data_IF_199828715870
#
_entry.id   IF_199828715870
#
_cell.length_a   1.000
_cell.length_b   1.000
_cell.length_c   1.000
_cell.angle_alpha   90.00
_cell.angle_beta   90.00
_cell.angle_gamma   90.00
#
_symmetry.space_group_name_H-M   'P 1'
#
loop_
_entity.id
_entity.type
_entity.pdbx_description
1 polymer ?
#
# COMPACT_ATOMS: atom_id res chain seq x y z
N UNK A 1 17.15 -15.51 15.29
CA UNK A 1 17.08 -13.67 15.11
C UNK A 1 17.13 -13.42 16.68
N UNK A 2 18.09 -12.83 17.05
CA UNK A 2 18.47 -12.35 18.50
C UNK A 2 18.01 -10.95 18.91
N UNK A 3 17.11 -11.01 19.60
CA UNK A 3 16.64 -9.22 20.04
C UNK A 3 16.88 -8.70 21.09
N UNK A 4 17.34 -7.57 21.35
CA UNK A 4 17.91 -6.83 22.26
C UNK A 4 16.74 -6.19 23.46
N UNK A 5 16.92 -7.05 24.33
CA UNK A 5 15.61 -7.16 25.54
C UNK A 5 15.55 -5.94 26.02
N UNK A 6 16.76 -5.02 26.46
CA UNK A 6 16.44 -3.41 26.82
C UNK A 6 17.44 -2.24 25.98
N UNK A 7 17.20 -1.51 25.65
CA UNK A 7 18.10 -0.26 25.02
C UNK A 7 17.61 1.23 25.78
N UNK A 8 18.55 1.35 26.13
CA UNK A 8 18.53 3.44 26.47
C UNK A 8 19.38 4.25 25.68
N UNK A 9 19.03 5.71 25.62
CA UNK A 9 17.33 5.93 25.91
C UNK A 9 16.85 4.60 24.84
N UNK A 10 15.27 4.51 25.76
CA UNK A 10 14.28 3.63 24.24
C UNK A 10 13.99 4.23 23.44
N UNK A 11 13.93 6.02 23.45
CA UNK A 11 12.80 6.95 22.94
C UNK A 11 13.83 7.75 22.42
N UNK A 12 13.98 8.16 21.17
CA UNK A 12 15.07 9.59 20.62
C UNK A 12 13.73 10.32 19.97
N UNK A 13 14.06 12.47 20.20
CA UNK A 13 13.51 12.91 19.38
C UNK A 13 13.95 13.04 17.89
N UNK A 14 12.95 12.82 16.82
CA UNK A 14 13.67 12.77 15.02
C UNK A 14 12.31 13.81 14.74
N UNK A 15 12.75 14.90 14.45
CA UNK A 15 12.26 15.24 13.11
C UNK A 15 11.63 14.69 11.90
N UNK A 16 9.75 14.66 12.08
CA UNK A 16 8.93 13.38 10.94
C UNK A 16 8.12 14.38 10.20
N UNK A 17 7.76 14.07 9.17
CA UNK A 17 6.63 14.94 8.30
C UNK A 17 5.49 14.24 8.97
N UNK A 18 4.80 15.00 9.71
CA UNK A 18 3.71 14.68 10.36
C UNK A 18 2.35 15.55 10.09
N UNK A 19 1.39 15.52 10.27
CA UNK A 19 0.32 16.42 10.07
C UNK A 19 -0.74 16.25 8.90
N UNK A 20 -1.84 17.03 8.99
CA UNK A 20 -3.14 16.69 8.30
C UNK A 20 -3.55 18.06 7.32
N UNK A 21 -2.56 18.92 7.06
CA UNK A 21 -2.95 20.03 6.41
C UNK A 21 -1.85 20.49 5.11
N UNK A 22 -2.63 19.40 4.30
CA UNK A 22 -2.18 20.01 2.96
C UNK A 22 -3.79 20.88 2.46
N UNK A 23 -3.48 21.75 2.03
CA UNK A 23 -4.33 22.66 1.81
C UNK A 23 -4.97 22.13 0.36
N UNK A 24 -5.03 21.33 -0.84
CA UNK A 24 -5.36 20.45 -1.41
C UNK A 24 -6.44 19.29 -0.81
N UNK A 25 -7.47 19.33 -1.26
CA UNK A 25 -8.45 17.69 -1.17
C UNK A 25 -7.64 16.82 -1.26
N UNK A 26 -7.42 15.88 0.06
CA UNK A 26 -6.84 14.64 -0.30
C UNK A 26 -5.12 14.36 -0.75
N UNK A 27 -4.28 15.55 -0.36
CA UNK A 27 -3.00 15.35 -0.62
C UNK A 27 -2.52 15.02 1.04
N UNK A 28 -1.63 14.12 0.62
CA UNK A 28 -0.88 13.66 1.77
C UNK A 28 0.61 14.30 2.09
N UNK A 29 1.03 14.55 3.27
CA UNK A 29 2.20 15.03 3.53
C UNK A 29 3.53 13.65 3.21
N UNK A 30 4.13 13.80 2.37
CA UNK A 30 5.40 13.46 2.31
C UNK A 30 6.84 14.18 2.78
N UNK A 31 7.84 12.96 3.17
CA UNK A 31 8.99 13.89 2.83
C UNK A 31 9.62 13.63 1.76
N UNK A 32 10.40 14.90 1.46
CA UNK A 32 11.28 15.09 0.12
C UNK A 32 12.52 14.01 0.45
N UNK A 33 12.62 13.23 -0.81
CA UNK A 33 13.72 12.13 -0.38
C UNK A 33 15.06 12.72 -0.10
N UNK A 34 15.52 13.93 -1.20
CA UNK A 34 16.89 14.67 -1.21
C UNK A 34 17.01 15.06 0.09
N UNK A 35 16.24 15.30 1.24
CA UNK A 35 16.13 15.69 2.25
C UNK A 35 16.18 14.23 3.75
N UNK A 36 16.05 13.35 3.27
CA UNK A 36 15.75 12.55 4.28
C UNK A 36 17.67 12.24 4.28
N UNK A 37 17.94 12.19 5.94
CA UNK A 37 18.83 12.41 6.37
C UNK A 37 19.21 10.97 7.66
N UNK A 38 20.30 10.03 7.62
CA UNK A 38 20.46 8.78 8.68
C UNK A 38 21.22 9.68 9.76
N UNK A 39 20.09 9.69 10.80
CA UNK A 39 20.90 9.87 11.93
C UNK A 39 21.27 8.97 12.91
N UNK A 40 22.49 8.95 13.72
CA UNK A 40 23.05 7.51 13.98
C UNK A 40 23.21 7.98 15.84
N UNK A 41 22.32 6.96 16.61
CA UNK A 41 22.64 7.21 18.08
C UNK A 41 23.34 6.11 18.84
N UNK A 42 24.17 6.47 19.10
CA UNK A 42 24.98 5.79 20.69
C UNK A 42 23.70 5.58 21.40
N UNK A 43 23.48 4.13 21.51
CA UNK A 43 22.44 3.45 22.64
C UNK A 43 23.21 2.53 23.76
N UNK A 44 22.71 2.12 24.88
CA UNK A 44 23.08 1.42 25.58
C UNK A 44 22.24 0.03 25.70
N UNK A 45 22.44 -0.92 24.88
CA UNK A 45 21.68 -2.47 24.57
C UNK A 45 22.13 -3.40 25.49
N UNK A 46 20.90 -4.24 26.08
CA UNK A 46 21.33 -5.15 27.28
C UNK A 46 20.86 -6.39 25.88
N UNK A 47 21.85 -7.28 26.17
CA UNK A 47 21.60 -8.61 25.41
C UNK A 47 21.78 -9.78 26.80
N UNK A 48 20.93 -10.60 26.64
CA UNK A 48 21.35 -11.83 27.70
C UNK A 48 22.68 -11.97 28.86
N UNK A 49 22.41 -10.62 29.58
CA UNK A 49 23.51 -10.87 30.28
C UNK A 49 24.87 -9.39 30.68
N UNK A 50 24.58 -9.54 29.40
CA UNK A 50 25.53 -8.33 28.90
C UNK A 50 24.79 -6.77 28.14
N UNK A 51 26.37 -5.96 28.19
CA UNK A 51 25.92 -4.74 28.13
C UNK A 51 27.13 -3.81 27.17
N UNK A 52 25.95 -3.70 26.32
CA UNK A 52 27.26 -3.03 24.80
C UNK A 52 26.70 -1.87 24.40
N UNK A 53 27.19 -0.86 23.85
CA UNK A 53 27.19 0.34 23.20
C UNK A 53 27.00 -0.04 21.83
N UNK A 54 25.55 0.40 21.58
CA UNK A 54 25.36 0.07 19.72
C UNK A 54 25.45 1.14 19.00
N UNK A 55 25.93 1.65 17.78
CA UNK A 55 25.15 2.60 17.08
C UNK A 55 23.77 2.35 16.29
N UNK A 56 22.66 2.68 16.63
CA UNK A 56 21.29 2.81 15.49
C UNK A 56 21.23 3.72 14.85
N UNK A 57 21.11 3.63 13.36
CA UNK A 57 21.03 4.56 12.71
C UNK A 57 18.90 4.51 12.29
N UNK A 58 19.07 5.88 12.41
CA UNK A 58 17.34 6.03 11.89
C UNK A 58 16.90 7.51 10.92
N UNK A 59 16.06 7.61 10.51
CA UNK A 59 15.71 8.13 8.99
C UNK A 59 15.33 9.68 9.44
N UNK A 60 15.89 11.09 9.94
CA UNK A 60 14.89 12.00 10.05
C UNK A 60 14.31 12.75 8.62
N UNK A 61 12.96 13.30 8.68
CA UNK A 61 13.03 14.08 7.41
C UNK A 61 13.53 15.86 8.02
N UNK A 62 14.23 16.26 6.84
CA UNK A 62 14.46 17.66 6.97
C UNK A 62 13.36 18.39 6.05
N UNK A 63 12.58 18.11 4.85
CA UNK A 63 11.85 19.15 3.86
C UNK A 63 10.18 18.23 4.14
N UNK A 64 9.41 18.45 4.13
CA UNK A 64 7.95 18.03 3.89
C UNK A 64 7.44 18.90 2.23
N UNK A 65 6.66 17.62 1.70
CA UNK A 65 5.64 18.21 0.59
C UNK A 65 4.42 17.93 0.60
N UNK A 66 3.41 18.28 -0.02
CA UNK A 66 2.06 17.52 -0.11
C UNK A 66 2.38 17.00 -1.49
N UNK A 67 1.46 15.60 -1.35
CA UNK A 67 1.39 15.00 -2.71
C UNK A 67 1.10 14.01 -2.89
N UNK A 68 -0.33 13.82 -3.72
CA UNK A 68 -0.95 12.79 -3.76
C UNK A 68 0.55 11.38 -4.20
N UNK A 69 0.46 10.24 -3.81
CA UNK A 69 1.57 9.42 -4.32
C UNK A 69 1.08 8.52 -2.87
N UNK A 70 0.38 7.19 -4.19
CA UNK A 70 -0.23 6.10 -3.07
C UNK A 70 0.06 4.79 -4.32
N UNK A 71 0.44 3.88 -3.92
CA UNK A 71 0.65 2.86 -4.67
C UNK A 71 -0.61 2.59 -4.76
N UNK A 72 -1.08 1.63 -5.75
CA UNK A 72 -2.96 1.39 -5.70
C UNK A 72 -2.79 -0.44 -5.85
N UNK A 73 -3.44 -1.04 -5.07
CA UNK A 73 -3.71 -2.40 -5.65
C UNK A 73 -4.00 -2.90 -7.05
N UNK A 74 -3.52 -3.79 -7.53
CA UNK A 74 -3.72 -4.29 -9.03
C UNK A 74 -4.83 -4.01 -9.93
N UNK A 75 -4.79 -3.78 -10.89
CA UNK A 75 -6.10 -3.52 -11.36
C UNK A 75 -6.56 -2.30 -11.33
N UNK A 76 -6.14 -1.02 -10.33
CA UNK A 76 -6.61 0.25 -9.56
C UNK A 76 -5.48 1.10 -10.00
N UNK A 77 -5.99 2.09 -10.84
CA UNK A 77 -4.76 3.34 -11.15
C UNK A 77 -5.01 4.47 -10.19
N UNK A 78 -3.86 5.39 -9.63
CA UNK A 78 -4.09 6.32 -8.74
C UNK A 78 -5.04 7.36 -9.63
N UNK A 79 -6.23 8.25 -9.61
CA UNK A 79 -6.57 9.59 -9.56
C UNK A 79 -6.03 10.55 -8.86
N UNK A 80 -5.09 11.34 -9.06
CA UNK A 80 -4.22 12.18 -8.77
C UNK A 80 -4.90 13.45 -8.18
N UNK A 81 -6.28 13.55 -8.79
CA UNK A 81 -7.54 14.56 -8.35
C UNK A 81 -8.56 14.74 -7.42
N UNK A 82 -8.81 13.32 -6.91
CA UNK A 82 -9.56 12.17 -5.82
C UNK A 82 -8.57 11.96 -5.12
N UNK A 83 -7.08 12.02 -5.51
CA UNK A 83 -6.08 11.06 -4.61
C UNK A 83 -6.46 9.63 -3.94
N UNK A 84 -7.17 9.19 -4.66
CA UNK A 84 -7.61 7.52 -4.61
C UNK A 84 -6.99 6.58 -5.57
N UNK A 85 -7.33 5.31 -5.20
CA UNK A 85 -7.68 4.38 -6.48
C UNK A 85 -8.47 4.37 -6.67
N UNK A 86 -8.82 4.32 -8.46
CA UNK A 86 -10.04 3.93 -9.05
C UNK A 86 -9.67 2.65 -9.81
N UNK A 87 -10.69 2.11 -10.23
CA UNK A 87 -10.22 0.72 -11.12
C UNK A 87 -10.25 1.39 -12.55
N UNK A 88 -8.96 0.59 -13.24
CA UNK A 88 -8.28 1.20 -13.99
C UNK A 88 -9.76 0.76 -15.48
N UNK A 89 -10.16 1.84 -16.09
CA UNK A 89 -11.30 2.12 -17.38
C UNK A 89 -10.62 1.43 -18.37
N UNK A 90 -9.05 0.98 -18.60
CA UNK A 90 -8.84 -0.25 -19.56
C UNK A 90 -9.60 -1.74 -19.45
N UNK A 91 -9.58 -2.42 -17.92
CA UNK A 91 -10.20 -3.27 -17.52
C UNK A 91 -11.38 -3.22 -17.90
N UNK A 92 -11.77 -2.33 -17.71
CA UNK A 92 -13.30 -2.11 -17.45
C UNK A 92 -13.84 -2.24 -18.94
N UNK A 93 -13.09 -1.65 -20.05
CA UNK A 93 -13.68 -1.93 -21.32
C UNK A 93 -13.12 -3.39 -22.10
N UNK A 94 -12.25 -3.77 -21.58
CA UNK A 94 -12.26 -5.35 -21.75
C UNK A 94 -12.80 -6.10 -21.06
N UNK A 95 -13.64 -5.92 -19.93
CA UNK A 95 -14.61 -6.80 -19.79
C UNK A 95 -15.87 -6.58 -20.49
N UNK A 96 -16.45 -5.43 -20.58
CA UNK A 96 -17.26 -4.65 -21.52
C UNK A 96 -17.58 -5.72 -22.86
N UNK A 97 -16.55 -5.31 -23.39
CA UNK A 97 -16.01 -6.07 -24.75
C UNK A 97 -16.60 -7.88 -24.86
N UNK A 98 -15.70 -8.36 -23.66
CA UNK A 98 -16.58 -9.75 -23.30
C UNK A 98 -17.75 -9.88 -23.23
N UNK A 99 -18.61 -9.16 -22.52
CA UNK A 99 -20.05 -8.87 -22.44
C UNK A 99 -20.80 -8.50 -24.00
N UNK A 100 -20.26 -7.69 -24.39
CA UNK A 100 -20.94 -7.52 -25.98
C UNK A 100 -20.49 -8.45 -26.74
N UNK A 101 -19.60 -9.38 -26.89
CA UNK A 101 -19.08 -10.64 -27.47
C UNK A 101 -20.60 -11.85 -26.68
N UNK A 102 -21.09 -11.53 -25.84
CA UNK A 102 -21.92 -12.75 -25.24
C UNK A 102 -21.58 -13.52 -24.41
N UNK A 103 -19.81 -13.22 -23.50
CA UNK A 103 -19.24 -13.87 -22.83
C UNK A 103 -20.39 -13.47 -21.22
N UNK A 104 -21.02 -14.78 -20.87
CA UNK A 104 -21.58 -14.33 -18.96
C UNK A 104 -20.45 -13.99 -18.14
N UNK A 105 -19.88 -12.47 -18.50
CA UNK A 105 -19.38 -11.96 -17.77
C UNK A 105 -19.76 -10.50 -17.34
N UNK A 106 -19.48 -10.29 -15.74
CA UNK A 106 -19.91 -8.89 -15.71
C UNK A 106 -18.76 -7.61 -14.57
N UNK A 107 -18.82 -6.50 -15.15
CA UNK A 107 -17.81 -5.98 -14.33
C UNK A 107 -18.18 -5.34 -12.97
N UNK A 108 -17.32 -5.61 -11.92
CA UNK A 108 -17.74 -5.08 -10.52
C UNK A 108 -16.52 -4.34 -10.12
N UNK A 109 -17.15 -3.19 -9.86
CA UNK A 109 -16.01 -1.87 -9.74
C UNK A 109 -15.91 -2.28 -7.54
N UNK A 110 -16.15 -3.10 -7.23
CA UNK A 110 -15.99 -3.26 -5.74
C UNK A 110 -14.35 -4.09 -5.59
N UNK A 111 -14.20 -4.94 -6.36
CA UNK A 111 -12.95 -5.84 -7.04
C UNK A 111 -12.17 -5.04 -8.06
N UNK A 112 -12.80 -4.40 -8.94
CA UNK A 112 -12.10 -4.09 -9.87
C UNK A 112 -11.70 -4.96 -10.94
N UNK A 113 -12.68 -6.40 -11.54
CA UNK A 113 -12.10 -6.71 -12.24
C UNK A 113 -13.42 -7.78 -12.79
N UNK A 114 -12.94 -8.32 -13.95
CA UNK A 114 -14.26 -8.89 -14.89
C UNK A 114 -14.64 -9.95 -14.07
N UNK A 115 -16.06 -10.43 -13.55
CA UNK A 115 -16.11 -11.46 -12.69
C UNK A 115 -17.76 -12.22 -13.70
N UNK A 116 -17.77 -13.45 -13.24
CA UNK A 116 -19.10 -13.90 -13.88
C UNK A 116 -20.53 -13.83 -13.34
N UNK A 117 -21.66 -13.26 -14.53
CA UNK A 117 -22.67 -12.91 -13.97
C UNK A 117 -23.43 -13.79 -12.84
N UNK A 118 -23.20 -15.39 -13.18
CA UNK A 118 -23.58 -16.01 -12.49
C UNK A 118 -22.55 -17.32 -12.76
N UNK A 119 -22.93 -18.16 -11.14
CA UNK A 119 -22.22 -19.03 -11.03
C UNK A 119 -23.26 -20.04 -10.53
N UNK A 120 -23.19 -21.21 -12.17
CA UNK A 120 -24.43 -22.42 -11.53
C UNK A 120 -24.25 -23.44 -10.26
N UNK A 121 -25.10 -23.56 -9.90
CA UNK A 121 -25.07 -24.68 -8.94
C UNK A 121 -24.38 -26.46 -9.28
N UNK A 122 -23.74 -26.20 -9.12
CA UNK A 122 -22.22 -27.34 -9.03
C UNK A 122 -22.67 -28.72 -8.70
N UNK A 123 -23.65 -29.51 -9.63
CA UNK A 123 -23.84 -30.45 -9.68
C UNK A 123 -22.64 -31.70 -9.60
N UNK A 124 -23.02 -32.71 -8.75
CA UNK A 124 -21.80 -33.02 -8.38
C UNK A 124 -20.66 -33.58 -9.67
N UNK A 125 -19.37 -33.38 -9.57
CA UNK A 125 -18.67 -34.04 -10.69
C UNK A 125 -17.83 -32.51 -11.82
N UNK A 126 -18.51 -31.51 -11.92
CA UNK A 126 -17.96 -30.41 -12.70
C UNK A 126 -16.94 -29.47 -11.77
N UNK A 127 -15.97 -29.05 -12.49
CA UNK A 127 -15.35 -27.73 -11.87
C UNK A 127 -15.36 -26.98 -12.44
N UNK A 128 -15.80 -25.74 -11.58
CA UNK A 128 -15.77 -24.30 -12.34
C UNK A 128 -14.92 -23.69 -12.42
N UNK A 129 -14.87 -22.96 -13.49
CA UNK A 129 -13.25 -22.08 -14.07
C UNK A 129 -13.86 -20.73 -14.27
N UNK A 130 -13.52 -20.29 -12.97
CA UNK A 130 -13.97 -18.49 -12.91
C UNK A 130 -13.47 -17.55 -13.78
N UNK A 131 -12.38 -18.13 -14.73
CA UNK A 131 -11.64 -17.46 -16.03
C UNK A 131 -12.77 -17.12 -17.06
N UNK A 132 -13.48 -18.59 -17.45
CA UNK A 132 -13.73 -18.80 -18.76
C UNK A 132 -15.31 -19.01 -18.31
N UNK A 133 -15.88 -18.87 -17.09
CA UNK A 133 -17.28 -18.86 -16.92
C UNK A 133 -17.88 -20.33 -17.23
N UNK A 134 -17.28 -21.47 -16.56
CA UNK A 134 -18.00 -22.67 -17.47
C UNK A 134 -17.63 -23.84 -16.74
#
# INVERSE_FOLDING_TARGET
>A
MWQFVQVKPSVVKLNRCAGLSCDFRHDQCFPVEDYITLKTYTVFAFKGGERECVQVSVKEHGVCKCKCDRECPDYQVLDLWACKCVCDGKMRQLCNARYDDGEPVMWSEDVCSCECNSVPDCDHGMLWDNRTCR
#
